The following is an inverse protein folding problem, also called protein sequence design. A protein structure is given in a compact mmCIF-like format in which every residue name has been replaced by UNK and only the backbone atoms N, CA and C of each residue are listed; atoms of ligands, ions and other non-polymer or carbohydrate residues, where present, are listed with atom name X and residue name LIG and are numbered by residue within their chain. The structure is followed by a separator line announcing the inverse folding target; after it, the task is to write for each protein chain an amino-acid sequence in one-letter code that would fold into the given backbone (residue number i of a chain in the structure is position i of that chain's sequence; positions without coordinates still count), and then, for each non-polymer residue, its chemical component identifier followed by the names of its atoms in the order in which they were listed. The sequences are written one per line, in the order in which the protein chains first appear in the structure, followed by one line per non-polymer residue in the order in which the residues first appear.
data_IF_348673093337
#
_entry.id   IF_348673093337
#
_cell.length_a   1.000
_cell.length_b   1.000
_cell.length_c   1.000
_cell.angle_alpha   90.00
_cell.angle_beta   90.00
_cell.angle_gamma   90.00
#
_symmetry.space_group_name_H-M   'P 1'
#
loop_
_entity.id
_entity.type
_entity.pdbx_description
1 polymer ?
#
# COMPACT_ATOMS: atom_id res chain seq x y z
N UNK A 1 -25.67 -37.58 -71.57
CA UNK A 1 -24.97 -37.55 -70.49
C UNK A 1 -25.05 -36.81 -69.54
N UNK A 2 -25.16 -36.63 -68.55
CA UNK A 2 -26.07 -35.59 -67.47
C UNK A 2 -25.21 -35.24 -66.70
N UNK A 3 -24.11 -34.13 -66.92
CA UNK A 3 -23.04 -33.91 -65.41
C UNK A 3 -23.82 -32.91 -64.31
N UNK A 4 -23.92 -34.16 -63.53
CA UNK A 4 -24.47 -33.52 -62.07
C UNK A 4 -23.60 -32.39 -61.21
N UNK A 5 -23.41 -31.08 -61.57
CA UNK A 5 -23.08 -30.06 -60.77
C UNK A 5 -23.53 -29.97 -58.99
N UNK A 6 -22.44 -30.17 -58.47
CA UNK A 6 -22.65 -30.45 -56.66
C UNK A 6 -21.96 -28.86 -56.49
N UNK A 7 -23.34 -28.42 -55.73
CA UNK A 7 -22.56 -26.66 -55.39
C UNK A 7 -22.22 -27.44 -54.08
N UNK A 8 -20.69 -26.75 -53.53
CA UNK A 8 -19.88 -26.22 -52.70
C UNK A 8 -20.47 -25.07 -51.53
N UNK A 9 -20.49 -26.10 -50.63
CA UNK A 9 -21.20 -25.09 -49.42
C UNK A 9 -20.07 -24.72 -48.94
N UNK A 10 -19.59 -23.24 -48.74
CA UNK A 10 -18.76 -22.69 -48.38
C UNK A 10 -19.28 -22.29 -46.95
N UNK A 11 -18.55 -22.93 -45.64
CA UNK A 11 -19.33 -22.61 -44.08
C UNK A 11 -18.30 -21.72 -43.95
N UNK A 12 -18.67 -20.60 -43.50
CA UNK A 12 -17.81 -19.20 -42.79
C UNK A 12 -18.14 -19.77 -41.63
N UNK A 13 -17.20 -20.40 -41.03
CA UNK A 13 -17.10 -19.93 -39.40
C UNK A 13 -16.59 -18.74 -39.23
N UNK A 14 -17.49 -17.99 -38.61
CA UNK A 14 -17.40 -16.54 -38.08
C UNK A 14 -17.10 -16.92 -36.64
N UNK A 15 -15.66 -17.05 -36.52
CA UNK A 15 -14.53 -16.62 -35.08
C UNK A 15 -14.94 -15.79 -34.34
N UNK A 16 -16.06 -16.05 -33.38
CA UNK A 16 -16.31 -15.44 -32.03
C UNK A 16 -15.35 -15.16 -31.63
N UNK A 17 -14.24 -13.77 -31.96
CA UNK A 17 -12.74 -13.47 -30.74
C UNK A 17 -13.68 -13.65 -29.36
N UNK A 18 -13.75 -14.27 -28.50
CA UNK A 18 -14.21 -13.84 -26.91
C UNK A 18 -12.69 -13.04 -26.50
N UNK A 19 -13.42 -11.86 -26.48
CA UNK A 19 -12.23 -10.90 -25.52
C UNK A 19 -12.35 -11.48 -23.81
N UNK A 20 -11.24 -11.88 -23.68
CA UNK A 20 -10.99 -13.10 -22.48
C UNK A 20 -10.89 -10.98 -21.49
N UNK A 21 -12.50 -12.06 -21.07
CA UNK A 21 -12.73 -11.17 -20.18
C UNK A 21 -11.81 -11.34 -18.72
N UNK A 22 -12.00 -10.12 -17.65
CA UNK A 22 -11.58 -10.67 -16.42
C UNK A 22 -12.15 -11.43 -15.63
N UNK A 23 -11.97 -12.07 -14.30
CA UNK A 23 -12.83 -13.33 -14.04
C UNK A 23 -13.62 -12.59 -13.33
N UNK A 24 -14.86 -13.19 -13.03
CA UNK A 24 -16.04 -12.15 -12.05
C UNK A 24 -15.75 -12.08 -11.15
N UNK A 25 -15.48 -11.36 -9.92
CA UNK A 25 -15.12 -11.01 -8.74
C UNK A 25 -14.13 -10.49 -8.30
N UNK A 26 -12.86 -10.09 -9.47
CA UNK A 26 -11.36 -10.02 -9.53
C UNK A 26 -11.18 -9.09 -10.37
N UNK A 27 -10.56 -8.31 -9.26
CA UNK A 27 -9.75 -6.77 -10.21
C UNK A 27 -8.41 -7.33 -10.43
N UNK A 28 -8.49 -6.58 -11.61
CA UNK A 28 -7.10 -7.53 -12.26
C UNK A 28 -6.22 -5.63 -12.79
N UNK A 29 -5.51 -5.42 -11.76
CA UNK A 29 -4.60 -3.75 -12.06
C UNK A 29 -3.34 -4.25 -13.05
N UNK A 30 -2.75 -3.49 -14.03
CA UNK A 30 -1.59 -3.63 -14.46
C UNK A 30 -0.85 -2.31 -14.37
N UNK A 31 0.51 -2.39 -13.43
CA UNK A 31 1.17 -1.64 -12.82
C UNK A 31 2.71 -2.05 -12.72
N UNK A 32 3.71 -1.57 -12.80
CA UNK A 32 4.42 -1.71 -12.85
C UNK A 32 5.24 -2.04 -11.04
N UNK A 33 5.82 -3.31 -11.21
CA UNK A 33 6.39 -3.37 -9.87
C UNK A 33 7.33 -4.02 -9.29
N UNK A 34 8.19 -3.44 -9.73
CA UNK A 34 9.69 -4.00 -10.01
C UNK A 34 10.70 -2.63 -9.20
N UNK A 35 9.93 -1.75 -8.50
CA UNK A 35 10.29 -0.97 -7.48
C UNK A 35 9.92 -1.52 -6.16
N UNK A 36 9.60 -2.57 -5.94
CA UNK A 36 9.16 -3.01 -4.39
C UNK A 36 10.39 -4.27 -4.16
N UNK A 37 10.67 -3.39 -3.16
CA UNK A 37 11.63 -4.09 -2.13
C UNK A 37 11.35 -5.01 -1.08
N UNK A 38 10.07 -4.75 -0.14
CA UNK A 38 9.21 -5.24 0.76
C UNK A 38 8.01 -4.67 0.38
N UNK A 39 7.03 -5.71 1.09
CA UNK A 39 5.57 -5.35 0.90
C UNK A 39 5.57 -5.62 3.16
N UNK A 40 6.59 -5.95 3.53
CA UNK A 40 7.04 -5.55 4.96
C UNK A 40 6.45 -3.72 5.38
N UNK A 41 5.06 -3.34 5.99
CA UNK A 41 5.04 -1.53 6.30
C UNK A 41 6.48 -1.16 6.76
N UNK A 42 7.11 -2.02 7.76
CA UNK A 42 7.97 -1.61 8.07
C UNK A 42 9.41 -1.27 7.51
N UNK A 43 9.40 -1.53 6.34
CA UNK A 43 10.34 -1.42 5.20
C UNK A 43 9.91 -1.00 3.96
N UNK A 44 8.57 -1.12 3.59
CA UNK A 44 7.43 -0.68 2.38
C UNK A 44 7.79 0.91 2.63
N UNK A 45 8.70 1.70 0.91
CA UNK A 45 8.82 2.65 1.19
C UNK A 45 8.80 3.14 -0.48
N UNK A 46 8.69 2.09 -1.36
CA UNK A 46 8.43 2.71 -2.39
C UNK A 46 6.87 2.73 -3.19
N UNK A 47 6.82 3.24 -4.18
CA UNK A 47 5.90 3.68 -4.64
C UNK A 47 4.48 2.59 -4.68
N UNK A 48 4.72 1.59 -5.33
CA UNK A 48 4.15 0.03 -5.54
C UNK A 48 3.98 -0.61 -4.37
N UNK A 49 5.00 -0.08 -3.34
CA UNK A 49 4.65 -1.12 -2.28
C UNK A 49 3.74 -0.39 -1.29
N UNK A 50 4.01 1.30 -1.09
CA UNK A 50 3.21 2.34 -0.59
C UNK A 50 1.56 2.04 -0.93
N UNK A 51 1.34 1.82 -2.13
CA UNK A 51 0.19 1.54 -3.04
C UNK A 51 -0.30 0.22 -2.32
N UNK A 52 0.26 -0.26 -2.48
CA UNK A 52 0.03 -1.89 -1.96
C UNK A 52 -0.45 -2.49 -0.26
N UNK A 53 0.49 -1.63 0.33
CA UNK A 53 0.29 -2.20 1.46
C UNK A 53 -1.48 -1.83 2.50
N UNK A 54 -1.55 -0.31 1.99
CA UNK A 54 -3.05 -0.34 2.67
C UNK A 54 -3.87 -1.43 2.24
N UNK A 55 -4.18 -1.84 1.08
CA UNK A 55 -4.86 -3.00 1.16
C UNK A 55 -4.86 -4.32 2.20
N UNK A 56 -3.78 -4.81 2.73
CA UNK A 56 -3.26 -5.64 3.28
C UNK A 56 -3.43 -5.33 4.61
N UNK A 57 -2.87 -4.40 5.34
CA UNK A 57 -2.83 -3.58 6.36
C UNK A 57 -3.81 -2.78 6.67
N UNK A 58 -4.16 -2.51 8.23
CA UNK A 58 -4.45 -1.05 8.86
C UNK A 58 -3.83 -0.25 9.69
N UNK A 59 -4.61 0.68 9.65
CA UNK A 59 -3.42 1.77 11.00
C UNK A 59 -4.56 2.09 11.97
N UNK A 60 -4.36 2.21 13.48
CA UNK A 60 -5.13 3.16 14.37
C UNK A 60 -5.76 3.75 13.74
N UNK A 61 -5.56 4.68 12.67
CA UNK A 61 -6.25 6.08 12.51
C UNK A 61 -5.70 5.96 10.89
N UNK A 62 -6.36 6.80 9.65
CA UNK A 62 -6.08 7.23 8.70
C UNK A 62 -6.79 8.32 7.99
N UNK A 63 -6.58 9.05 6.95
CA UNK A 63 -7.18 10.00 5.93
C UNK A 63 -7.66 9.79 5.92
N UNK A 64 -9.41 10.68 6.05
CA UNK A 64 -10.69 10.54 5.09
C UNK A 64 -10.14 10.47 3.54
N UNK A 65 -10.99 9.68 3.54
CA UNK A 65 -11.19 9.43 1.95
C UNK A 65 -11.87 10.41 0.80
N UNK A 66 -12.27 11.57 1.34
CA UNK A 66 -13.31 12.63 0.98
C UNK A 66 -12.46 13.84 1.00
N UNK A 67 -11.68 13.76 2.19
CA UNK A 67 -10.95 14.95 2.56
C UNK A 67 -9.50 14.98 3.25
N UNK A 68 -8.82 14.26 2.37
CA UNK A 68 -7.49 13.67 3.56
C UNK A 68 -6.74 14.87 4.36
N UNK A 69 -7.41 16.24 4.78
CA UNK A 69 -7.03 16.97 5.75
C UNK A 69 -7.35 16.31 7.25
N UNK A 70 -8.36 15.53 6.92
CA UNK A 70 -8.67 14.73 8.04
C UNK A 70 -8.34 13.67 8.66
N UNK A 71 -8.46 13.15 9.83
CA UNK A 71 -7.77 12.00 10.32
C UNK A 71 -9.05 11.41 10.71
N UNK A 72 -9.21 10.29 10.22
CA UNK A 72 -10.81 9.36 10.20
C UNK A 72 -10.38 7.93 11.26
N UNK A 73 -10.90 7.64 12.60
CA UNK A 73 -10.36 6.42 12.94
C UNK A 73 -10.73 4.86 12.42
N UNK A 74 -9.43 3.86 12.27
CA UNK A 74 -9.58 2.72 11.59
C UNK A 74 -9.58 1.55 12.41
N UNK A 75 -8.72 1.29 12.95
CA UNK A 75 -8.78 0.30 14.18
C UNK A 75 -8.82 1.08 15.43
N UNK A 76 -8.69 2.33 15.76
CA UNK A 76 -8.99 3.02 17.34
C UNK A 76 -11.15 3.13 16.74
N UNK A 77 -11.74 3.06 17.92
CA UNK A 77 -12.86 3.36 18.08
C UNK A 77 -12.76 5.17 18.52
N UNK A 78 -11.98 5.20 19.03
CA UNK A 78 -11.89 6.87 19.49
C UNK A 78 -10.41 7.14 19.83
N UNK A 79 -9.68 8.19 20.16
CA UNK A 79 -8.88 8.66 20.65
C UNK A 79 -8.90 10.03 21.43
N UNK A 80 -7.84 10.36 22.46
CA UNK A 80 -8.26 11.48 23.45
C UNK A 80 -6.51 12.10 23.28
N UNK A 81 -6.17 13.29 23.03
CA UNK A 81 -4.73 13.93 23.22
C UNK A 81 -4.82 15.09 24.60
N UNK A 82 -3.60 14.64 25.17
CA UNK A 82 -3.08 15.44 26.06
C UNK A 82 -1.76 16.21 25.46
N UNK A 83 -1.70 17.37 24.87
CA UNK A 83 -0.80 18.12 24.33
C UNK A 83 0.55 18.52 25.31
N UNK A 84 -0.01 18.55 26.87
CA UNK A 84 1.36 18.78 28.10
C UNK A 84 2.13 17.71 28.11
N UNK A 85 1.08 16.59 28.31
CA UNK A 85 1.71 15.47 28.53
C UNK A 85 2.63 14.94 26.98
N UNK A 86 2.28 15.47 25.88
CA UNK A 86 2.47 14.47 24.65
C UNK A 86 1.79 13.41 24.55
N UNK A 87 0.70 12.94 24.32
CA UNK A 87 0.31 12.16 24.66
C UNK A 87 -1.06 11.21 23.98
N UNK A 88 -1.03 11.07 23.04
CA UNK A 88 -2.39 9.87 22.51
C UNK A 88 -2.98 8.65 23.01
N UNK A 89 -3.80 8.33 24.13
CA UNK A 89 -4.48 7.44 24.46
C UNK A 89 -5.60 7.41 23.48
N UNK A 90 -5.67 5.71 23.15
CA UNK A 90 -5.93 5.41 21.43
C UNK A 90 -7.03 4.45 22.50
N UNK A 91 -8.32 4.29 22.30
CA UNK A 91 -9.18 2.89 22.36
C UNK A 91 -9.41 2.55 20.85
N UNK A 92 -9.24 1.15 21.09
CA UNK A 92 -9.37 0.38 20.58
C UNK A 92 -10.66 -0.53 19.86
N UNK A 93 -11.52 -0.91 18.98
CA UNK A 93 -12.38 -1.44 18.32
C UNK A 93 -12.05 -2.60 19.02
N UNK A 94 -13.43 -3.23 19.69
CA UNK A 94 -13.19 -4.83 20.83
C UNK A 94 -13.34 -6.23 19.79
N UNK A 95 -13.69 -5.61 18.53
CA UNK A 95 -14.47 -6.52 17.83
C UNK A 95 -13.44 -6.24 16.66
N UNK A 96 -12.58 -5.80 16.47
CA UNK A 96 -11.47 -5.57 15.39
C UNK A 96 -10.74 -7.00 15.24
N UNK A 97 -10.38 -7.85 13.93
CA UNK A 97 -9.59 -8.96 13.76
C UNK A 97 -8.70 -8.73 12.89
N UNK A 98 -7.58 -9.14 12.79
CA UNK A 98 -6.72 -9.09 11.96
C UNK A 98 -6.73 -10.29 10.92
N UNK A 99 -6.71 -10.79 9.36
CA UNK A 99 -6.98 -11.80 8.34
C UNK A 99 -6.64 -13.29 8.88
N UNK A 100 -6.10 -13.27 10.22
CA UNK A 100 -5.59 -14.48 10.91
C UNK A 100 -6.81 -15.17 11.53
N UNK A 101 -7.54 -14.17 11.96
CA UNK A 101 -8.73 -14.25 12.81
C UNK A 101 -8.57 -13.87 14.62
N UNK A 102 -7.05 -14.19 15.19
CA UNK A 102 -6.91 -13.34 15.99
C UNK A 102 -7.28 -11.80 16.25
N UNK A 103 -7.60 -11.54 17.23
CA UNK A 103 -7.76 -10.19 17.95
C UNK A 103 -7.30 -8.72 17.83
N UNK A 104 -7.31 -7.75 17.27
CA UNK A 104 -6.53 -6.35 17.06
C UNK A 104 -6.55 -5.99 18.93
N UNK A 105 -5.50 -6.60 19.15
CA UNK A 105 -4.74 -5.96 20.80
C UNK A 105 -4.06 -4.69 20.87
N UNK A 106 -3.77 -3.99 22.25
CA UNK A 106 -2.66 -3.09 22.45
C UNK A 106 -1.24 -3.55 22.15
N UNK A 107 -0.91 -4.73 22.70
CA UNK A 107 0.20 -5.80 22.35
C UNK A 107 0.82 -5.41 20.71
N UNK A 108 -0.38 -5.36 20.02
CA UNK A 108 0.09 -6.05 18.35
C UNK A 108 0.46 -4.13 18.43
N UNK A 109 -0.19 -3.52 18.51
CA UNK A 109 -0.06 -1.95 18.29
C UNK A 109 1.43 -1.64 18.77
N UNK A 110 1.47 -1.29 20.12
CA UNK A 110 3.13 -1.85 20.41
C UNK A 110 3.93 -2.69 19.66
N UNK A 111 3.87 -3.93 19.32
CA UNK A 111 5.05 -4.48 18.72
C UNK A 111 4.97 -3.82 17.58
N UNK A 112 4.00 -3.63 16.90
CA UNK A 112 4.36 -3.11 15.33
C UNK A 112 4.92 -1.61 15.60
N UNK A 113 5.00 -0.72 16.21
CA UNK A 113 5.59 0.83 16.59
C UNK A 113 7.09 0.15 16.77
N UNK A 114 7.44 -0.82 18.46
CA UNK A 114 8.16 -1.09 18.42
C UNK A 114 9.35 -1.80 16.97
N UNK A 115 8.81 -2.25 16.49
CA UNK A 115 9.25 -3.02 15.12
C UNK A 115 9.53 -2.27 14.39
N UNK A 116 9.17 -1.38 13.88
CA UNK A 116 9.34 -0.25 12.52
C UNK A 116 10.41 0.75 13.06
N UNK A 117 10.38 0.94 14.35
CA UNK A 117 11.65 1.96 14.91
C UNK A 117 12.54 1.40 14.96
N UNK A 118 12.78 0.27 15.57
CA UNK A 118 13.87 -0.93 15.72
C UNK A 118 14.92 -1.42 14.90
N UNK A 119 13.73 -1.75 13.48
CA UNK A 119 14.18 -1.85 12.33
C UNK A 119 14.99 -1.00 11.79
N UNK A 120 14.75 0.12 12.05
CA UNK A 120 15.10 1.55 11.36
C UNK A 120 15.12 1.34 9.72
N UNK A 121 14.39 0.74 9.11
CA UNK A 121 14.62 0.88 7.58
C UNK A 121 14.03 1.85 7.35
N UNK A 122 13.61 2.36 5.50
CA UNK A 122 14.07 3.41 4.78
C UNK A 122 12.69 4.14 5.06
N UNK A 123 11.48 3.85 5.75
CA UNK A 123 10.45 4.89 5.93
C UNK A 123 10.52 5.47 7.30
N UNK A 124 11.45 4.68 8.57
CA UNK A 124 11.59 5.17 9.65
C UNK A 124 11.48 6.27 10.03
N UNK A 125 12.08 6.90 9.38
CA UNK A 125 12.43 8.22 9.58
C UNK A 125 11.05 9.17 9.78
N UNK A 126 9.73 8.70 9.31
CA UNK A 126 8.78 9.25 9.54
C UNK A 126 8.51 9.06 11.32
N UNK A 127 8.48 7.83 11.66
CA UNK A 127 7.94 7.82 12.93
C UNK A 127 9.09 8.16 14.23
N UNK A 128 9.92 8.47 13.42
CA UNK A 128 11.14 9.49 14.43
C UNK A 128 10.80 10.81 14.29
N UNK A 129 10.19 11.44 13.47
CA UNK A 129 10.06 12.73 13.56
C UNK A 129 9.41 12.60 15.16
N UNK A 130 8.10 11.77 15.69
CA UNK A 130 8.17 11.94 17.38
C UNK A 130 9.18 11.52 18.06
N UNK A 131 10.39 11.54 17.89
CA UNK A 131 11.69 12.04 18.77
C UNK A 131 11.58 10.12 19.20
N UNK A 132 11.16 8.88 18.63
CA UNK A 132 11.35 7.56 18.17
C UNK A 132 12.29 7.47 18.02
N UNK A 133 13.22 6.55 18.54
CA UNK A 133 14.37 5.90 18.44
C UNK A 133 14.76 4.74 19.32
N UNK A 134 14.96 3.36 18.37
CA UNK A 134 15.52 1.78 18.99
C UNK A 134 15.46 1.72 20.35
N UNK A 135 15.93 2.86 21.63
CA UNK A 135 16.90 2.84 22.44
C UNK A 135 15.66 3.62 23.56
N UNK A 136 15.06 4.49 22.91
CA UNK A 136 13.74 4.82 24.24
C UNK A 136 11.95 3.80 23.18
N UNK A 137 11.74 4.00 22.43
CA UNK A 137 10.85 3.94 21.77
C UNK A 137 9.56 2.30 22.51
N UNK A 138 10.28 1.65 23.55
CA UNK A 138 9.51 0.63 24.36
C UNK A 138 8.84 1.78 25.46
N UNK A 139 9.57 2.52 25.91
CA UNK A 139 8.95 3.45 27.18
C UNK A 139 8.23 4.13 26.73
N UNK A 140 7.63 4.90 25.50
CA UNK A 140 6.87 5.51 25.26
C UNK A 140 5.14 4.51 24.81
N UNK A 141 5.23 3.98 24.90
CA UNK A 141 3.92 2.73 25.01
C UNK A 141 3.99 2.59 25.83
N UNK A 142 2.60 2.47 25.92
CA UNK A 142 1.76 1.78 27.35
C UNK A 142 0.12 1.19 26.72
N UNK A 143 -0.22 0.04 27.50
CA UNK A 143 -1.17 -0.72 27.85
C UNK A 143 -1.72 -0.37 28.36
N UNK A 144 -2.96 0.45 28.33
CA UNK A 144 -3.40 0.62 29.51
C UNK A 144 -4.67 -0.10 30.14
N UNK A 145 -5.32 -1.09 29.40
CA UNK A 145 -6.32 -2.27 29.47
C UNK A 145 -6.08 -2.74 27.60
N UNK A 146 -7.27 -3.90 27.61
CA UNK A 146 -7.34 -4.84 27.06
C UNK A 146 -7.24 -4.34 25.45
N UNK A 147 -8.07 -3.68 25.61
CA UNK A 147 -8.55 -2.91 24.33
C UNK A 147 -8.19 -0.96 24.02
N UNK A 148 -7.03 -0.45 25.47
CA UNK A 148 -6.35 1.01 24.93
C UNK A 148 -5.06 1.03 25.44
N UNK A 149 -3.99 1.10 24.43
CA UNK A 149 -2.88 2.05 24.13
C UNK A 149 -2.48 3.14 24.40
N UNK A 150 -1.57 3.61 24.99
CA UNK A 150 -0.90 5.40 25.10
C UNK A 150 0.25 4.66 24.37
N UNK A 151 0.35 6.08 23.94
CA UNK A 151 1.31 6.53 23.00
C UNK A 151 1.82 7.94 23.21
N UNK A 152 3.28 8.12 23.23
CA UNK A 152 3.39 9.32 24.20
C UNK A 152 4.89 9.59 22.88
N UNK A 153 5.08 10.79 23.11
CA UNK A 153 6.11 11.18 22.30
C UNK A 153 7.18 12.20 22.83
N UNK A 154 8.40 12.45 22.32
CA UNK A 154 9.40 13.51 23.23
C UNK A 154 9.50 14.96 22.17
N UNK A 155 9.64 14.71 21.12
CA UNK A 155 9.84 15.82 20.34
C UNK A 155 8.71 16.89 20.02
N UNK A 156 9.14 17.90 19.75
CA UNK A 156 8.12 19.02 20.01
C UNK A 156 7.51 19.02 18.61
N UNK A 157 6.07 18.34 18.74
CA UNK A 157 5.13 18.17 17.64
C UNK A 157 3.67 18.13 18.20
N UNK A 158 2.98 18.88 17.73
CA UNK A 158 1.57 18.65 17.59
C UNK A 158 0.57 17.41 18.14
N UNK A 159 -0.36 17.04 18.26
CA UNK A 159 -0.82 16.01 18.77
C UNK A 159 -1.13 15.36 17.24
N UNK A 160 -2.07 16.66 16.36
CA UNK A 160 -2.17 16.70 14.96
C UNK A 160 -1.07 16.28 14.15
N UNK A 161 -0.09 16.51 14.53
CA UNK A 161 1.28 16.16 13.36
C UNK A 161 1.36 14.52 14.03
N UNK A 162 1.32 14.06 15.10
CA UNK A 162 1.28 12.81 15.56
C UNK A 162 0.45 12.20 14.97
N UNK A 163 -0.95 12.51 15.23
CA UNK A 163 -2.08 11.66 14.35
C UNK A 163 -1.43 11.44 12.85
N UNK A 164 -1.10 12.37 12.03
CA UNK A 164 -0.82 12.57 10.52
C UNK A 164 0.29 11.10 10.56
N UNK A 165 1.29 11.57 11.44
CA UNK A 165 2.01 10.30 11.69
C UNK A 165 1.95 8.98 11.70
N UNK A 166 1.07 8.67 12.65
CA UNK A 166 0.19 7.31 12.69
C UNK A 166 -0.70 7.34 11.75
N UNK A 167 -1.13 7.69 10.86
CA UNK A 167 -2.27 7.59 9.81
C UNK A 167 -1.32 7.03 8.54
N UNK A 168 0.01 7.38 7.91
CA UNK A 168 1.12 6.52 7.21
C UNK A 168 1.27 4.94 7.22
N UNK A 169 1.79 4.51 6.01
CA UNK A 169 1.93 3.32 6.04
C UNK A 169 2.66 2.16 6.56
N UNK A 170 3.93 2.88 7.12
CA UNK A 170 5.01 2.54 8.28
C UNK A 170 4.14 2.44 9.71
N UNK A 171 3.06 3.21 9.97
CA UNK A 171 2.63 3.08 11.36
C UNK A 171 1.27 1.93 10.91
N UNK A 172 1.32 0.84 9.87
CA UNK A 172 0.34 -0.40 10.16
C UNK A 172 0.38 -1.28 10.99
N UNK A 173 -0.45 -1.48 11.62
CA UNK A 173 -0.56 -2.53 12.56
C UNK A 173 -0.42 -4.00 11.98
N UNK A 174 0.68 -4.97 12.53
CA UNK A 174 0.94 -6.30 12.53
C UNK A 174 0.10 -6.76 13.42
N UNK A 175 0.01 -8.63 13.01
CA UNK A 175 -0.45 -9.18 14.27
C UNK A 175 0.69 -10.37 14.78
N UNK A 176 1.17 -9.54 15.89
CA UNK A 176 2.00 -9.95 16.87
C UNK A 176 2.12 -11.67 17.12
N UNK A 177 1.40 -12.22 16.99
CA UNK A 177 0.74 -13.61 17.44
C UNK A 177 0.90 -14.81 16.18
N UNK A 178 1.31 -13.72 15.05
CA UNK A 178 1.74 -14.66 13.65
C UNK A 178 2.98 -14.53 13.48
N UNK A 179 3.38 -13.39 13.70
CA UNK A 179 4.71 -12.42 13.19
C UNK A 179 5.94 -13.03 14.00
N UNK A 180 5.86 -12.96 15.01
CA UNK A 180 7.02 -13.19 16.17
C UNK A 180 7.82 -14.53 16.45
N UNK A 181 6.69 -15.72 15.91
CA UNK A 181 7.21 -16.83 15.58
C UNK A 181 7.65 -17.17 14.32
N UNK A 182 7.55 -16.40 13.40
CA UNK A 182 8.21 -16.07 12.13
C UNK A 182 9.82 -15.31 12.24
N UNK A 183 9.52 -14.83 13.04
CA UNK A 183 11.32 -13.94 13.40
C UNK A 183 12.30 -14.63 13.60
N UNK A 184 13.47 -14.52 12.44
CA UNK A 184 14.83 -14.69 13.02
C UNK A 184 16.19 -13.94 13.15
N UNK A 185 17.10 -13.96 13.64
CA UNK A 185 17.76 -13.37 14.38
C UNK A 185 17.11 -12.06 14.56
N UNK A 186 16.53 -12.03 15.24
CA UNK A 186 16.19 -10.45 16.00
C UNK A 186 15.54 -9.39 14.65
N UNK A 187 14.88 -9.84 13.72
CA UNK A 187 14.34 -9.06 12.66
C UNK A 187 12.87 -8.88 12.86
N UNK A 188 12.49 -9.35 13.76
CA UNK A 188 10.92 -8.74 13.94
C UNK A 188 10.09 -9.28 13.01
N UNK A 189 10.25 -10.49 12.93
CA UNK A 189 9.68 -11.30 11.11
C UNK A 189 9.58 -10.20 10.09
N UNK A 190 10.54 -9.53 9.17
CA UNK A 190 10.74 -8.44 8.42
C UNK A 190 10.93 -9.29 7.17
N UNK A 191 12.10 -10.42 6.82
CA UNK A 191 12.22 -11.69 5.96
C UNK A 191 11.21 -11.97 5.57
N UNK A 192 10.31 -12.60 6.64
CA UNK A 192 8.90 -13.60 6.45
C UNK A 192 7.91 -12.43 5.99
N UNK A 193 7.64 -11.61 6.50
CA UNK A 193 6.86 -10.33 6.19
C UNK A 193 7.19 -9.46 4.56
N UNK A 194 7.73 -10.04 4.01
CA UNK A 194 8.32 -9.26 2.45
C UNK A 194 7.47 -10.02 1.74
N UNK A 195 7.11 -11.38 2.07
CA UNK A 195 6.72 -12.37 0.90
C UNK A 195 5.29 -12.73 1.49
N UNK A 196 4.73 -12.50 3.04
CA UNK A 196 3.25 -12.43 3.90
C UNK A 196 2.99 -11.47 4.03
N UNK A 197 1.76 -11.44 4.44
CA UNK A 197 0.83 -10.73 5.41
C UNK A 197 0.21 -10.98 6.44
N UNK A 198 0.53 -10.27 7.49
CA UNK A 198 -0.37 -10.01 8.90
C UNK A 198 -0.92 -9.35 9.56
N UNK A 199 -1.74 -8.57 8.49
CA UNK A 199 -2.61 -7.60 8.62
C UNK A 199 -3.79 -7.80 8.35
N UNK A 200 -5.24 -6.89 8.96
CA UNK A 200 -6.32 -6.85 9.35
C UNK A 200 -7.06 -5.64 7.86
N UNK A 201 -6.11 -6.01 6.64
CA UNK A 201 -6.84 -5.17 5.37
C UNK A 201 -7.77 -5.41 4.94
N UNK A 202 -8.52 -4.84 4.05
CA UNK A 202 -9.42 -5.72 3.08
C UNK A 202 -9.34 -7.07 2.11
N UNK A 203 -8.16 -6.87 1.99
CA UNK A 203 -7.72 -8.17 1.57
C UNK A 203 -6.46 -9.02 2.39
N UNK A 204 -6.02 -10.24 2.26
CA UNK A 204 -4.71 -10.67 2.48
C UNK A 204 -4.06 -11.14 1.63
N UNK A 205 -2.46 -11.09 1.59
CA UNK A 205 -2.12 -11.91 0.35
C UNK A 205 -2.02 -13.11 0.36
N UNK A 206 -2.20 -13.57 -0.61
CA UNK A 206 -2.42 -15.10 -0.71
C UNK A 206 -1.06 -15.51 -1.49
N UNK A 207 -0.62 -14.87 -2.63
CA UNK A 207 0.91 -15.00 -2.99
C UNK A 207 1.55 -13.71 -3.51
N UNK A 208 2.58 -13.40 -3.44
CA UNK A 208 3.39 -12.61 -3.90
C UNK A 208 5.06 -13.01 -4.92
N UNK A 209 4.72 -12.95 -5.98
CA UNK A 209 5.97 -13.78 -7.18
C UNK A 209 6.51 -12.11 -7.72
N UNK A 210 7.91 -12.39 -6.73
CA UNK A 210 8.37 -10.69 -7.49
C UNK A 210 8.83 -10.32 -8.82
N UNK A 211 8.58 -8.88 -9.38
CA UNK A 211 8.88 -8.87 -10.83
C UNK A 211 7.36 -9.38 -11.57
N UNK A 212 6.28 -10.32 -11.10
CA UNK A 212 5.28 -11.16 -11.84
C UNK A 212 4.01 -10.27 -11.54
N UNK A 213 3.81 -10.74 -9.74
CA UNK A 213 2.34 -10.72 -9.73
C UNK A 213 2.33 -10.10 -7.73
N UNK A 214 1.24 -9.69 -7.56
CA UNK A 214 0.93 -10.18 -6.11
C UNK A 214 -0.82 -10.79 -6.16
N UNK A 215 -0.98 -11.64 -5.70
CA UNK A 215 -2.46 -11.94 -5.84
C UNK A 215 -2.89 -12.03 -4.49
N UNK A 216 -4.17 -11.29 -4.40
CA UNK A 216 -4.64 -10.66 -2.66
C UNK A 216 -6.17 -11.56 -2.69
N UNK A 217 -6.41 -11.90 -2.03
CA UNK A 217 -7.90 -12.61 -1.47
C UNK A 217 -9.10 -11.95 -0.34
N UNK A 218 -9.74 -11.35 -0.24
CA UNK A 218 -10.65 -11.35 0.32
C UNK A 218 -10.39 -11.52 1.52
N UNK A 219 -10.08 -10.63 2.80
CA UNK A 219 -10.35 -10.39 4.53
C UNK A 219 -11.96 -10.39 4.79
N UNK A 220 -12.72 -11.56 5.08
CA UNK A 220 -14.25 -11.59 5.51
C UNK A 220 -14.27 -10.93 7.00
N UNK A 221 -12.57 -10.91 7.56
CA UNK A 221 -12.66 -10.30 9.28
C UNK A 221 -12.38 -9.12 9.21
N UNK A 222 -12.16 -8.11 7.77
CA UNK A 222 -12.20 -7.16 7.77
C UNK A 222 -12.65 -6.25 8.81
N UNK A 223 -11.90 -5.48 9.88
CA UNK A 223 -12.66 -4.20 10.98
C UNK A 223 -13.72 -3.34 10.02
N UNK A 224 -13.20 -2.92 8.35
CA UNK A 224 -13.87 -2.24 7.71
C UNK A 224 -15.45 -2.75 6.94
N UNK A 225 -15.46 -3.84 7.24
CA UNK A 225 -16.31 -4.79 6.35
C UNK A 225 -16.01 -5.54 4.90
N UNK A 226 -16.24 -6.91 5.12
CA UNK A 226 -16.10 -7.50 3.71
C UNK A 226 -16.07 -6.98 2.42
N UNK A 227 -14.41 -6.86 1.29
CA UNK A 227 -14.89 -6.34 0.82
C UNK A 227 -15.83 -6.57 -0.80
N UNK A 228 -15.96 -6.46 -1.46
CA UNK A 228 -17.23 -7.05 -2.29
C UNK A 228 -16.70 -7.79 -3.69
N UNK A 229 -15.26 -7.66 -3.79
CA UNK A 229 -14.65 -8.38 -4.74
C UNK A 229 -14.08 -9.60 -3.96
N UNK A 230 -14.02 -10.64 -4.51
CA UNK A 230 -13.02 -11.85 -3.77
C UNK A 230 -11.59 -11.63 -3.97
N UNK A 231 -10.63 -11.38 -4.88
CA UNK A 231 -10.09 -11.29 -5.53
C UNK A 231 -8.95 -10.06 -5.97
N UNK A 232 -7.83 -9.38 -5.80
CA UNK A 232 -7.59 -8.56 -6.70
C UNK A 232 -6.04 -9.07 -7.06
N UNK A 233 -5.62 -9.12 -8.19
CA UNK A 233 -4.49 -9.75 -9.24
C UNK A 233 -3.95 -8.11 -9.55
N UNK A 234 -2.59 -7.80 -8.74
CA UNK A 234 -1.66 -6.77 -9.54
C UNK A 234 -0.89 -7.55 -10.80
N UNK A 235 -0.29 -7.65 -11.52
CA UNK A 235 0.66 -7.82 -12.61
C UNK A 235 1.81 -7.06 -12.55
N UNK A 236 2.49 -7.11 -12.46
CA UNK A 236 3.89 -6.39 -13.06
C UNK A 236 3.99 -6.58 -14.67
N UNK A 237 3.43 -5.04 -14.98
CA UNK A 237 3.38 -4.75 -16.73
C UNK A 237 4.74 -3.55 -16.51
N UNK A 238 5.83 -3.61 -16.22
CA UNK A 238 6.67 -2.13 -16.95
C UNK A 238 6.37 -1.60 -17.61
N UNK A 239 6.21 -1.54 -18.96
CA UNK A 239 5.34 -1.17 -20.11
C UNK A 239 4.65 -0.12 -20.11
N UNK A 240 4.29 1.23 -20.26
CA UNK A 240 2.89 1.67 -20.00
C UNK A 240 2.03 1.69 -21.24
N UNK A 241 3.54 1.15 -22.63
CA UNK A 241 2.19 1.06 -23.62
C UNK A 241 1.09 -0.03 -23.32
N UNK A 242 1.71 -0.84 -23.41
CA UNK A 242 1.78 -2.25 -22.62
C UNK A 242 0.32 -2.31 -21.87
N UNK A 243 0.71 -1.79 -20.67
CA UNK A 243 -0.74 -1.65 -19.89
C UNK A 243 -2.02 -0.79 -20.64
N UNK A 244 -1.52 0.22 -21.25
CA UNK A 244 -2.69 0.58 -22.06
C UNK A 244 -3.48 -0.11 -23.02
N UNK A 245 -2.93 -1.21 -24.00
CA UNK A 245 -3.11 -1.69 -24.77
C UNK A 245 -4.21 -3.01 -24.16
N UNK A 246 -3.42 -3.60 -22.45
CA UNK A 246 -4.45 -4.36 -21.71
C UNK A 246 -5.68 -3.99 -21.38
N UNK A 247 -5.84 -2.42 -21.15
CA UNK A 247 -7.02 -1.78 -20.76
C UNK A 247 -8.01 -1.65 -21.87
N UNK A 248 -7.82 -1.96 -23.26
CA UNK A 248 -8.05 -1.39 -24.47
C UNK A 248 -8.74 -3.17 -24.71
N UNK A 249 -8.07 -3.97 -24.55
CA UNK A 249 -8.43 -5.16 -24.95
C UNK A 249 -9.61 -6.07 -23.58
N UNK A 250 -9.55 -5.27 -22.84
CA UNK A 250 -10.58 -6.25 -21.09
C UNK A 250 -9.30 -7.01 -20.60
N UNK A 251 -8.42 -7.40 -20.95
CA UNK A 251 -7.23 -8.23 -19.50
C UNK A 251 -6.85 -7.41 -18.58
N UNK A 252 -6.87 -5.76 -18.63
CA UNK A 252 -6.77 -5.60 -17.09
C UNK A 252 -7.74 -4.55 -17.23
N UNK A 253 -8.48 -4.79 -15.43
CA UNK A 253 -9.69 -3.90 -14.90
C UNK A 253 -9.04 -2.32 -14.83
N UNK A 254 -8.19 -2.28 -14.64
CA UNK A 254 -7.44 -0.77 -14.25
C UNK A 254 -5.85 -0.97 -14.95
N UNK A 255 -5.09 0.30 -14.85
CA UNK A 255 -3.94 0.60 -15.63
C UNK A 255 -3.64 1.95 -14.64
N UNK A 256 -2.49 1.64 -14.08
CA UNK A 256 -1.74 3.34 -13.22
C UNK A 256 -0.81 3.40 -13.75
N UNK A 257 -0.15 4.77 -13.64
CA UNK A 257 0.93 5.42 -13.83
C UNK A 257 1.21 5.22 -15.05
N UNK A 258 0.28 5.59 -16.09
CA UNK A 258 0.25 6.31 -17.44
C UNK A 258 0.93 7.21 -17.55
N UNK A 259 1.57 7.46 -18.82
CA UNK A 259 2.05 8.38 -18.72
C UNK A 259 1.58 9.57 -20.13
N UNK A 260 1.08 10.93 -20.54
CA UNK A 260 0.31 11.75 -20.31
C UNK A 260 -0.08 11.13 -22.07
N UNK A 261 1.07 10.85 -22.86
CA UNK A 261 0.71 10.20 -24.21
C UNK A 261 -0.27 9.17 -24.17
N UNK A 262 -0.05 8.38 -23.59
CA UNK A 262 -0.97 7.30 -23.33
C UNK A 262 -2.27 7.30 -22.82
N UNK A 263 -2.88 8.29 -21.51
CA UNK A 263 -3.50 9.02 -21.00
C UNK A 263 -3.98 9.31 -22.37
N UNK A 264 -3.91 10.42 -23.51
CA UNK A 264 -4.59 11.10 -24.56
C UNK A 264 -4.53 9.80 -25.48
N UNK A 265 -4.19 8.78 -25.38
CA UNK A 265 -4.86 7.44 -26.51
C UNK A 265 -5.99 7.00 -25.70
N UNK A 266 -5.97 6.81 -24.68
CA UNK A 266 -7.45 6.66 -24.13
C UNK A 266 -8.53 7.37 -23.65
N UNK A 267 -8.35 8.42 -23.89
CA UNK A 267 -9.52 9.48 -24.09
C UNK A 267 -10.77 9.25 -25.03
N UNK A 268 -11.30 9.40 -24.84
CA UNK A 268 -13.33 8.91 -25.52
C UNK A 268 -13.32 7.23 -25.88
N UNK A 269 -12.44 6.67 -25.42
CA UNK A 269 -12.46 5.46 -26.11
C UNK A 269 -13.23 4.70 -25.84
N UNK A 270 -14.94 3.84 -25.92
CA UNK A 270 -15.40 3.50 -25.20
C UNK A 270 -15.34 1.86 -24.56
N UNK A 271 -15.67 1.96 -23.34
CA UNK A 271 -15.67 1.36 -22.29
C UNK A 271 -14.23 1.72 -21.29
N UNK A 272 -13.70 2.69 -21.78
CA UNK A 272 -12.70 3.24 -20.94
C UNK A 272 -12.96 4.38 -19.90
N UNK A 273 -12.82 4.39 -18.65
CA UNK A 273 -12.42 5.72 -17.91
C UNK A 273 -11.45 6.16 -17.63
N UNK A 274 -10.83 7.34 -17.71
CA UNK A 274 -10.14 8.11 -17.21
C UNK A 274 -10.27 8.84 -16.01
N UNK A 275 -9.20 8.68 -15.28
CA UNK A 275 -9.71 9.57 -13.78
C UNK A 275 -8.35 10.06 -13.78
N UNK A 276 -8.32 11.24 -13.58
CA UNK A 276 -7.24 12.17 -12.84
C UNK A 276 -7.83 12.62 -11.19
N UNK A 277 -6.78 12.12 -10.52
CA UNK A 277 -6.82 12.19 -8.66
C UNK A 277 -5.82 13.55 -8.60
N UNK A 278 -5.96 14.47 -7.89
CA UNK A 278 -4.80 15.26 -7.17
C UNK A 278 -4.03 14.59 -6.21
N UNK A 279 -2.77 14.88 -6.42
CA UNK A 279 -1.54 14.38 -5.79
C UNK A 279 -0.64 15.53 -4.91
N UNK A 280 -0.72 14.91 -3.67
CA UNK A 280 0.62 15.76 -3.11
C UNK A 280 2.15 15.28 -3.10
N UNK A 281 2.43 14.61 -4.35
CA UNK A 281 3.37 14.11 -4.72
C UNK A 281 4.21 15.18 -5.80
N UNK A 282 5.73 15.77 -5.54
CA UNK A 282 6.00 16.64 -5.91
C UNK A 282 7.41 16.06 -6.55
N UNK A 283 7.56 16.47 -8.04
CA UNK A 283 8.91 15.97 -8.24
C UNK A 283 9.81 17.01 -8.57
N UNK A 284 11.25 16.71 -8.20
CA UNK A 284 11.85 18.11 -7.91
C UNK A 284 13.38 17.37 -8.87
N UNK A 285 13.86 18.27 -9.18
CA UNK A 285 15.69 18.41 -9.30
C UNK A 285 16.50 18.32 -7.88
N UNK A 286 17.26 17.33 -7.83
CA UNK A 286 18.07 17.33 -6.81
C UNK A 286 19.61 17.38 -7.17
N UNK A 287 20.19 18.41 -6.72
CA UNK A 287 21.30 18.71 -7.33
C UNK A 287 22.56 18.10 -6.38
N UNK A 288 23.64 17.46 -6.72
CA UNK A 288 24.27 16.95 -5.29
C UNK A 288 25.72 18.01 -5.39
N UNK A 289 25.03 18.93 -4.73
CA UNK A 289 25.94 20.25 -4.46
C UNK A 289 27.70 19.64 -3.35
N UNK A 290 27.49 18.74 -2.78
CA UNK A 290 28.55 18.07 -2.17
C UNK A 290 29.53 17.00 -3.31
N UNK A 291 29.66 16.83 -4.42
CA UNK A 291 30.28 16.11 -5.42
C UNK A 291 31.26 16.73 -5.89
N UNK A 292 32.31 16.78 -5.00
CA UNK A 292 33.74 17.08 -5.13
C UNK A 292 34.43 16.84 -6.26
N UNK A 293 33.64 15.79 -7.36
CA UNK A 293 34.29 15.16 -8.57
C UNK A 293 33.90 15.56 -9.83
N UNK A 294 32.83 16.50 -9.37
CA UNK A 294 32.20 17.18 -10.53
C UNK A 294 31.89 18.76 -9.54
N UNK A 295 33.10 19.73 -10.01
CA UNK A 295 32.81 21.12 -9.46
C UNK A 295 31.67 21.58 -9.81
N UNK A 296 30.80 21.63 -11.02
CA UNK A 296 30.15 22.36 -11.72
C UNK A 296 28.90 22.42 -10.54
N UNK A 297 28.63 21.26 -9.99
CA UNK A 297 27.78 20.58 -8.51
C UNK A 297 27.61 21.73 -7.94
N UNK A 298 28.88 22.32 -7.42
CA UNK A 298 28.83 23.00 -6.22
C UNK A 298 28.90 24.75 -6.63
N UNK A 299 28.20 25.01 -7.74
CA UNK A 299 28.67 26.51 -8.48
C UNK A 299 26.90 27.08 -8.62
N UNK A 300 26.51 27.66 -7.68
CA UNK A 300 25.00 28.22 -8.09
C UNK A 300 24.49 28.56 -9.10
N UNK A 301 25.49 29.47 -9.78
CA UNK A 301 24.89 29.86 -11.00
C UNK A 301 24.32 28.44 -11.94
N UNK A 302 25.21 27.54 -11.73
CA UNK A 302 25.02 26.06 -12.92
C UNK A 302 22.83 25.56 -12.64
N UNK A 303 22.94 25.56 -11.11
CA UNK A 303 21.44 25.33 -10.30
C UNK A 303 20.12 26.24 -10.71
N UNK A 304 20.98 27.51 -10.52
CA UNK A 304 19.90 28.55 -10.80
C UNK A 304 19.69 28.63 -11.85
N UNK A 305 20.24 28.60 -13.27
CA UNK A 305 20.00 28.42 -14.65
C UNK A 305 19.11 27.00 -15.28
N UNK A 306 18.83 25.72 -14.37
CA UNK A 306 18.37 24.86 -14.64
C UNK A 306 16.60 24.94 -14.03
#
# INVERSE_FOLDING_TARGET
MIKKLLPLLVLSTISATTVAATPPNTLVVAQGLDDIVSLDPAEANELSSIQTVPSLYQRVVQPDRNDPTKITPILAESWQADPAAKTLTIKLKSDAKFASGNPVRPEDVIYSYVRAVTLNKSGAFILNVLGWQPENIASQLKKIDDHTVQVQWSADVSPALALNILSTPIASIVDEKLVAPNAKNNDFGNEWLKMHSAGSGAFKMRTYQPHQAIVMEANASSPTGAPKLKSVIIKNVPDPATRRLLIQQGDADMARDLGADQIDALQGKPGVKVMSIASAEQNYLAFNTGNKDNPLMSNPAFWEAA
#
